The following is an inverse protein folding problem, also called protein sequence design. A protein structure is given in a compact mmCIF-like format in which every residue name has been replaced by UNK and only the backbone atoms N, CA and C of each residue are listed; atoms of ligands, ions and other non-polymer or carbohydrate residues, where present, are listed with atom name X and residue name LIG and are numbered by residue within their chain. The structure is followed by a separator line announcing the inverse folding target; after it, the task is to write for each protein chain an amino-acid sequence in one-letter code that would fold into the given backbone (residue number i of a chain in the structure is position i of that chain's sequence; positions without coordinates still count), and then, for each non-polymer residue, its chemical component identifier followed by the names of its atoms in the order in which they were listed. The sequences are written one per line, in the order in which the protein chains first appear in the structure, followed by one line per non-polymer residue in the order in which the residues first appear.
data_IF_924543745756
#
_entry.id   IF_924543745756
#
_cell.length_a   1.000
_cell.length_b   1.000
_cell.length_c   1.000
_cell.angle_alpha   90.00
_cell.angle_beta   90.00
_cell.angle_gamma   90.00
#
_symmetry.space_group_name_H-M   'P 1'
#
loop_
_entity.id
_entity.type
_entity.pdbx_description
1 polymer ?
#
# COMPACT_ATOMS: atom_id res chain seq x y z
N UNK A 1 -10.68 -46.73 -0.17
CA UNK A 1 -9.83 -45.79 0.34
C UNK A 1 -9.59 -44.75 -0.86
N UNK A 2 -9.93 -44.37 -1.49
CA UNK A 2 -9.42 -43.83 -3.20
C UNK A 2 -8.47 -42.74 -2.56
N UNK A 3 -7.11 -43.18 -3.82
CA UNK A 3 -6.41 -42.68 -4.12
C UNK A 3 -6.18 -41.10 -3.61
N UNK A 4 -5.67 -40.31 -2.75
CA UNK A 4 -5.28 -39.00 -3.24
C UNK A 4 -3.76 -38.92 -3.51
N UNK A 5 -4.00 -38.17 -5.40
CA UNK A 5 -3.13 -38.47 -6.27
C UNK A 5 -2.33 -36.97 -5.73
N UNK A 6 -0.99 -37.26 -5.00
CA UNK A 6 -0.30 -36.28 -4.56
C UNK A 6 0.36 -35.85 -6.01
N UNK A 7 -0.41 -34.47 -6.29
CA UNK A 7 0.24 -33.92 -7.80
C UNK A 7 1.66 -33.05 -7.07
N UNK A 8 2.52 -33.38 -6.91
CA UNK A 8 3.85 -32.97 -6.82
C UNK A 8 4.21 -31.91 -7.51
N UNK A 9 3.70 -31.38 -8.76
CA UNK A 9 3.72 -30.54 -9.49
C UNK A 9 3.90 -29.03 -8.63
N UNK A 10 4.72 -28.29 -7.65
CA UNK A 10 5.06 -27.27 -7.46
C UNK A 10 3.26 -26.73 -6.89
N UNK A 11 3.54 -26.32 -5.22
CA UNK A 11 2.54 -25.65 -4.19
C UNK A 11 1.70 -24.06 -5.49
N UNK A 12 0.64 -24.16 -5.72
CA UNK A 12 -0.18 -23.37 -6.35
C UNK A 12 0.39 -22.05 -5.70
N UNK A 13 0.69 -21.07 -6.38
CA UNK A 13 1.30 -19.55 -5.70
C UNK A 13 -0.62 -19.18 -5.84
N UNK A 14 -0.65 -19.36 -4.67
CA UNK A 14 -2.71 -19.15 -4.61
C UNK A 14 -2.55 -17.81 -4.53
N UNK A 15 -2.05 -16.56 -4.56
CA UNK A 15 -2.22 -15.23 -4.57
C UNK A 15 -1.90 -14.67 -6.22
N UNK A 16 -1.03 -15.31 -6.63
CA UNK A 16 -0.98 -15.13 -8.51
C UNK A 16 -2.26 -16.28 -8.81
N UNK A 17 -2.66 -17.24 -8.52
CA UNK A 17 -3.76 -17.80 -8.85
C UNK A 17 -4.94 -16.87 -8.69
N UNK A 18 -5.06 -16.14 -7.60
CA UNK A 18 -6.40 -15.69 -7.46
C UNK A 18 -6.09 -14.40 -8.18
N UNK A 19 -4.86 -13.35 -8.32
CA UNK A 19 -5.36 -12.24 -9.14
C UNK A 19 -5.43 -12.86 -10.61
N UNK A 20 -4.91 -13.94 -11.05
CA UNK A 20 -4.98 -13.45 -12.49
C UNK A 20 -6.50 -14.41 -12.83
N UNK A 21 -7.44 -15.09 -11.57
CA UNK A 21 -8.60 -15.98 -11.79
C UNK A 21 -9.63 -14.22 -11.63
N UNK A 22 -9.45 -13.40 -11.27
CA UNK A 22 -9.83 -12.04 -10.98
C UNK A 22 -10.01 -11.40 -12.12
N UNK A 23 -9.55 -11.61 -13.16
CA UNK A 23 -9.43 -10.69 -14.11
C UNK A 23 -10.70 -11.05 -14.88
N UNK A 24 -11.29 -9.58 -15.53
CA UNK A 24 -12.28 -10.18 -16.47
C UNK A 24 -11.43 -10.07 -17.67
N UNK A 25 -12.65 -10.94 -18.99
CA UNK A 25 -12.55 -11.16 -20.15
C UNK A 25 -13.04 -9.61 -20.83
N UNK A 26 -11.44 -9.19 -21.49
CA UNK A 26 -12.16 -7.81 -22.32
C UNK A 26 -11.24 -8.36 -23.65
N UNK A 27 -12.40 -8.87 -25.33
CA UNK A 27 -11.89 -8.73 -26.42
C UNK A 27 -11.13 -7.72 -26.51
N UNK A 28 -9.75 -7.56 -27.92
CA UNK A 28 -9.19 -6.36 -27.87
C UNK A 28 -8.52 -6.48 -29.27
N UNK A 29 -8.30 -5.79 -30.03
CA UNK A 29 -7.76 -5.75 -31.24
C UNK A 29 -6.42 -5.58 -31.15
N UNK A 30 -5.99 -4.52 -30.36
CA UNK A 30 -4.80 -4.62 -30.19
C UNK A 30 -4.53 -4.62 -28.46
N UNK A 31 -2.86 -4.99 -28.42
CA UNK A 31 -2.51 -4.75 -27.01
C UNK A 31 -2.97 -3.18 -26.54
N UNK A 32 -2.67 -2.84 -26.75
CA UNK A 32 -3.49 -0.99 -26.57
C UNK A 32 -5.03 -0.67 -26.71
N UNK A 33 -5.60 -1.57 -26.87
CA UNK A 33 -7.25 -1.42 -26.46
C UNK A 33 -7.40 -1.57 -25.04
N UNK A 34 -6.37 -2.78 -24.20
CA UNK A 34 -6.49 -2.94 -23.01
C UNK A 34 -4.99 -1.96 -22.14
N UNK A 35 -5.51 -0.92 -21.69
CA UNK A 35 -4.15 0.16 -21.51
C UNK A 35 -3.56 -0.18 -19.77
N UNK A 36 -2.06 0.08 -19.86
CA UNK A 36 -1.21 0.12 -18.40
C UNK A 36 -2.18 -0.61 -17.37
N UNK A 37 -2.80 0.10 -16.36
CA UNK A 37 -3.00 -0.73 -15.00
C UNK A 37 -4.12 -1.48 -15.14
N UNK A 38 -5.12 -1.16 -16.35
CA UNK A 38 -6.18 -2.22 -16.93
C UNK A 38 -5.58 -3.35 -17.21
N UNK A 39 -4.57 -3.85 -17.68
CA UNK A 39 -4.05 -5.20 -17.35
C UNK A 39 -3.65 -5.93 -16.26
N UNK A 40 -3.90 -5.60 -15.24
CA UNK A 40 -4.06 -5.84 -13.96
C UNK A 40 -5.54 -6.07 -13.39
N UNK A 41 -6.30 -6.04 -14.25
CA UNK A 41 -8.03 -5.80 -13.97
C UNK A 41 -8.55 -7.01 -15.17
N UNK A 42 -8.07 -6.86 -16.58
CA UNK A 42 -8.36 -7.27 -17.58
C UNK A 42 -7.47 -8.47 -17.97
N UNK A 43 -8.05 -9.53 -19.19
CA UNK A 43 -7.72 -10.55 -19.64
C UNK A 43 -7.84 -10.26 -21.26
N UNK A 44 -6.92 -10.09 -22.25
CA UNK A 44 -6.79 -9.94 -23.47
C UNK A 44 -5.77 -10.53 -24.40
N UNK A 45 -6.08 -11.14 -25.00
CA UNK A 45 -5.38 -11.24 -26.39
C UNK A 45 -5.30 -10.46 -27.63
N UNK A 46 -4.69 -9.43 -28.10
CA UNK A 46 -4.70 -8.76 -29.49
C UNK A 46 -5.17 -9.54 -30.54
N UNK A 47 -6.19 -9.17 -31.38
CA UNK A 47 -6.39 -9.86 -32.36
C UNK A 47 -7.78 -11.11 -32.13
N UNK A 48 -7.49 -11.22 -30.71
CA UNK A 48 -9.13 -12.49 -30.29
C UNK A 48 -10.48 -11.38 -30.34
N UNK A 49 -10.98 -10.88 -30.87
CA UNK A 49 -12.53 -10.54 -30.45
C UNK A 49 -13.41 -11.65 -29.78
N UNK A 50 -13.33 -12.67 -30.39
CA UNK A 50 -14.25 -13.80 -30.36
C UNK A 50 -14.24 -14.04 -28.60
N UNK A 51 -15.23 -13.86 -28.09
CA UNK A 51 -14.91 -14.11 -26.33
C UNK A 51 -14.95 -15.27 -25.95
N UNK A 52 -15.25 -16.50 -26.60
CA UNK A 52 -15.77 -17.99 -26.16
C UNK A 52 -14.20 -18.68 -26.32
N UNK A 53 -13.78 -17.92 -27.72
CA UNK A 53 -12.31 -18.49 -27.87
C UNK A 53 -11.08 -17.68 -26.78
N UNK A 54 -11.62 -16.91 -26.63
CA UNK A 54 -10.78 -15.98 -25.28
C UNK A 54 -10.83 -16.44 -23.77
N UNK A 55 -12.07 -16.94 -23.68
CA UNK A 55 -12.29 -17.66 -22.47
C UNK A 55 -12.13 -19.15 -22.47
N UNK A 56 -11.14 -19.46 -23.56
CA UNK A 56 -10.81 -20.73 -23.73
C UNK A 56 -9.19 -20.28 -23.56
N UNK A 57 -8.50 -19.61 -23.69
CA UNK A 57 -7.36 -19.31 -23.51
C UNK A 57 -7.71 -18.90 -22.14
N UNK A 58 -8.13 -18.05 -21.71
CA UNK A 58 -7.98 -17.97 -20.48
C UNK A 58 -7.79 -19.31 -19.02
N UNK A 59 -8.89 -20.08 -19.84
CA UNK A 59 -8.80 -21.04 -18.86
C UNK A 59 -8.14 -22.09 -19.01
N UNK A 60 -7.48 -21.81 -20.23
CA UNK A 60 -6.02 -23.05 -20.28
C UNK A 60 -4.64 -22.20 -19.75
N UNK A 61 -4.53 -20.91 -19.27
CA UNK A 61 -3.71 -20.44 -18.38
C UNK A 61 -4.06 -21.06 -17.21
N UNK A 62 -5.33 -20.49 -16.40
CA UNK A 62 -6.04 -20.60 -15.43
C UNK A 62 -5.54 -22.36 -14.56
N UNK A 63 -5.64 -23.32 -16.20
CA UNK A 63 -5.40 -24.62 -15.63
C UNK A 63 -3.71 -25.09 -15.61
N UNK A 64 -3.49 -24.06 -16.03
CA UNK A 64 -2.01 -24.35 -15.89
C UNK A 64 -1.30 -23.43 -14.85
N UNK A 65 -1.68 -22.86 -14.57
CA UNK A 65 -1.43 -22.17 -13.03
C UNK A 65 -1.91 -22.74 -11.50
N UNK A 66 -2.87 -23.48 -11.80
CA UNK A 66 -3.61 -24.50 -10.75
C UNK A 66 -2.54 -26.03 -10.77
N UNK A 67 -2.24 -26.30 -11.86
CA UNK A 67 -1.60 -27.85 -12.25
C UNK A 67 -0.07 -27.80 -12.20
N UNK A 68 0.48 -26.64 -12.23
CA UNK A 68 2.12 -26.34 -12.07
C UNK A 68 1.68 -26.72 -13.66
N UNK A 69 1.52 -26.80 -14.95
CA UNK A 69 1.68 -26.89 -16.41
C UNK A 69 2.28 -26.33 -17.39
N UNK A 70 3.45 -26.99 -17.93
CA UNK A 70 4.41 -26.72 -18.84
C UNK A 70 3.91 -26.12 -20.27
N UNK A 71 4.30 -25.23 -20.33
CA UNK A 71 3.99 -24.74 -22.20
C UNK A 71 3.57 -25.59 -23.29
N UNK A 72 4.42 -26.82 -23.21
CA UNK A 72 4.42 -27.85 -24.30
C UNK A 72 2.39 -28.51 -24.18
N UNK A 73 2.17 -28.37 -22.71
CA UNK A 73 0.59 -29.32 -22.75
C UNK A 73 0.01 -27.72 -22.93
N UNK A 74 0.25 -26.72 -22.66
CA UNK A 74 -0.58 -25.20 -23.12
C UNK A 74 -0.61 -25.75 -24.65
N UNK A 75 0.21 -25.31 -25.00
CA UNK A 75 0.18 -25.73 -26.56
C UNK A 75 -0.12 -27.07 -26.82
N UNK A 76 -0.12 -27.70 -26.77
CA UNK A 76 -1.03 -29.29 -27.10
C UNK A 76 -2.85 -29.06 -27.17
N UNK A 77 -2.91 -28.49 -26.58
CA UNK A 77 -4.49 -28.25 -25.96
C UNK A 77 -4.80 -27.05 -27.07
N UNK A 78 -4.32 -25.50 -27.11
CA UNK A 78 -4.73 -24.52 -27.33
C UNK A 78 -4.44 -24.66 -29.03
N UNK A 79 -3.32 -25.21 -29.73
CA UNK A 79 -2.62 -24.95 -31.13
C UNK A 79 -3.80 -26.09 -31.80
N UNK A 80 -4.60 -26.53 -31.96
CA UNK A 80 -5.71 -28.05 -32.64
C UNK A 80 -6.68 -26.39 -31.96
N UNK A 81 -7.40 -26.20 -31.11
CA UNK A 81 -8.56 -25.56 -31.31
C UNK A 81 -8.69 -23.94 -31.61
N UNK A 82 -7.13 -23.83 -31.33
CA UNK A 82 -7.32 -22.67 -32.36
C UNK A 82 -7.19 -22.13 -33.89
N UNK A 83 -6.74 -23.38 -34.33
CA UNK A 83 -6.71 -23.68 -35.79
C UNK A 83 -7.45 -24.22 -35.71
N UNK A 84 -8.71 -25.14 -35.32
CA UNK A 84 -10.01 -25.11 -36.05
C UNK A 84 -11.11 -23.90 -35.75
N UNK A 85 -10.51 -23.18 -35.01
CA UNK A 85 -11.40 -21.88 -35.02
C UNK A 85 -11.23 -20.88 -36.02
N UNK A 86 -9.95 -21.31 -36.59
CA UNK A 86 -9.74 -20.34 -38.21
C UNK A 86 -8.43 -19.12 -37.61
N UNK A 87 -8.18 -19.21 -36.17
CA UNK A 87 -6.96 -18.70 -35.27
C UNK A 87 -5.43 -18.62 -35.72
N UNK A 88 -5.56 -18.81 -36.58
CA UNK A 88 -3.93 -19.46 -36.96
C UNK A 88 -3.42 -18.80 -38.30
N UNK A 89 -1.80 -18.46 -38.48
CA UNK A 89 -1.04 -18.06 -39.20
C UNK A 89 -1.70 -16.46 -39.33
N UNK A 90 -0.90 -16.13 -40.69
CA UNK A 90 -1.41 -14.82 -41.37
C UNK A 90 -2.72 -14.93 -41.39
N UNK A 91 -3.60 -13.62 -41.41
CA UNK A 91 -4.87 -13.61 -42.19
C UNK A 91 -5.01 -11.77 -42.08
N UNK A 92 -6.18 -11.50 -43.09
CA UNK A 92 -6.29 -10.56 -42.83
C UNK A 92 -7.44 -10.18 -42.32
N UNK A 93 -6.94 -8.94 -41.46
CA UNK A 93 -8.14 -8.90 -40.49
C UNK A 93 -8.59 -7.28 -40.27
N UNK A 94 -10.03 -6.98 -40.59
CA UNK A 94 -9.84 -5.38 -40.39
C UNK A 94 -10.14 -4.85 -39.31
N UNK A 95 -9.32 -3.85 -38.42
CA UNK A 95 -9.38 -3.11 -37.51
C UNK A 95 -10.93 -2.23 -37.07
N UNK A 96 -11.24 -2.38 -35.95
CA UNK A 96 -12.36 -1.90 -35.97
C UNK A 96 -12.39 -0.28 -35.75
N UNK A 97 -10.76 -0.12 -35.39
CA UNK A 97 -10.87 1.82 -34.74
C UNK A 97 -10.90 2.78 -36.20
N UNK A 98 -9.97 1.93 -37.28
CA UNK A 98 -9.97 2.72 -38.17
C UNK A 98 -10.32 2.52 -40.04
N UNK A 99 -11.33 0.69 -39.28
CA UNK A 99 -11.86 0.30 -40.51
C UNK A 99 -10.91 -0.66 -41.94
N UNK A 100 -9.85 -0.28 -41.45
CA UNK A 100 -8.76 -1.07 -42.82
C UNK A 100 -8.42 -2.40 -42.03
N UNK A 101 -8.48 -2.91 -43.32
CA UNK A 101 -7.70 -4.57 -43.76
C UNK A 101 -6.31 -4.37 -43.65
N UNK A 102 -5.83 -5.30 -42.29
CA UNK A 102 -4.79 -5.46 -42.02
C UNK A 102 -4.01 -6.77 -42.11
N UNK A 103 -3.11 -7.71 -42.84
CA UNK A 103 -2.32 -8.36 -42.69
C UNK A 103 -1.92 -8.57 -41.07
N UNK A 104 -2.21 -9.31 -40.11
CA UNK A 104 -2.46 -9.65 -39.08
C UNK A 104 -1.71 -11.12 -38.65
N UNK A 105 -0.50 -11.24 -37.98
CA UNK A 105 -0.16 -12.53 -37.13
C UNK A 105 -1.17 -13.06 -36.03
N UNK A 106 -2.46 -13.51 -36.44
CA UNK A 106 -3.22 -14.85 -35.97
C UNK A 106 -1.77 -15.64 -34.81
N UNK A 107 -2.43 -16.86 -34.72
CA UNK A 107 -1.70 -17.85 -33.59
C UNK A 107 -0.35 -18.20 -34.13
N UNK A 108 0.58 -18.22 -33.67
CA UNK A 108 1.62 -19.34 -34.20
C UNK A 108 2.11 -19.69 -32.60
N UNK A 109 3.22 -20.68 -32.47
CA UNK A 109 3.72 -21.37 -32.18
C UNK A 109 4.66 -20.45 -30.99
N UNK A 110 5.49 -19.45 -31.47
CA UNK A 110 6.40 -18.15 -30.99
C UNK A 110 5.15 -17.44 -29.90
N UNK A 111 3.98 -17.18 -31.05
CA UNK A 111 3.09 -16.31 -30.05
C UNK A 111 2.39 -16.98 -29.15
N UNK A 112 1.93 -18.35 -28.93
CA UNK A 112 1.41 -19.03 -27.21
C UNK A 112 2.30 -18.94 -26.76
N UNK A 113 3.58 -19.17 -27.44
CA UNK A 113 4.52 -18.61 -25.74
C UNK A 113 4.98 -17.42 -24.90
N UNK A 114 4.93 -16.28 -26.12
CA UNK A 114 4.47 -14.85 -25.60
C UNK A 114 3.36 -15.28 -24.76
N UNK A 115 1.71 -15.39 -25.16
CA UNK A 115 0.60 -15.70 -24.24
C UNK A 115 1.05 -16.22 -23.16
N UNK A 116 1.78 -17.48 -23.11
CA UNK A 116 1.43 -18.24 -21.93
C UNK A 116 2.42 -17.41 -20.79
N UNK A 117 4.12 -17.34 -21.28
CA UNK A 117 4.53 -16.50 -20.25
C UNK A 117 4.66 -15.33 -19.88
N UNK A 118 3.92 -14.57 -20.66
CA UNK A 118 3.52 -13.13 -19.80
C UNK A 118 2.63 -13.35 -18.96
N UNK A 119 1.24 -14.02 -19.38
CA UNK A 119 0.55 -13.89 -18.33
C UNK A 119 1.04 -15.21 -16.85
N UNK A 120 1.18 -15.70 -16.73
CA UNK A 120 2.08 -16.87 -15.67
C UNK A 120 3.39 -15.68 -14.94
N UNK A 121 4.32 -14.70 -15.61
CA UNK A 121 5.02 -13.98 -14.93
C UNK A 121 4.00 -12.59 -14.62
N UNK A 122 3.07 -12.37 -15.21
CA UNK A 122 2.27 -11.18 -14.65
C UNK A 122 1.51 -11.67 -13.18
N UNK A 123 1.32 -12.63 -13.48
CA UNK A 123 0.00 -13.34 -12.37
C UNK A 123 1.31 -13.67 -10.97
N UNK A 124 2.48 -13.99 -11.26
CA UNK A 124 3.24 -14.16 -10.24
C UNK A 124 4.20 -12.89 -9.50
N UNK A 125 3.99 -11.98 -10.83
CA UNK A 125 4.33 -10.74 -9.99
C UNK A 125 3.36 -10.14 -8.91
N UNK A 126 2.27 -10.40 -9.45
CA UNK A 126 1.42 -10.04 -8.71
C UNK A 126 0.77 -10.38 -7.77
N UNK A 127 1.16 -12.38 -7.16
CA UNK A 127 1.40 -12.81 -6.10
C UNK A 127 2.49 -12.56 -5.50
N UNK A 128 3.47 -12.48 -5.64
CA UNK A 128 4.68 -11.84 -5.12
C UNK A 128 4.88 -10.55 -4.39
N UNK A 129 3.91 -9.61 -5.10
CA UNK A 129 3.65 -8.12 -4.77
C UNK A 129 2.63 -8.48 -3.51
N UNK A 130 2.05 -9.14 -3.18
CA UNK A 130 0.80 -9.17 -2.31
C UNK A 130 1.44 -9.93 -1.01
N UNK A 131 2.67 -10.89 -1.08
CA UNK A 131 3.32 -11.34 -0.14
C UNK A 131 4.35 -10.43 0.86
N UNK A 132 4.66 -9.51 -1.00
CA UNK A 132 5.45 -8.63 -0.10
C UNK A 132 4.56 -7.38 0.90
N UNK A 133 3.77 -6.83 0.57
CA UNK A 133 2.77 -5.99 1.14
C UNK A 133 2.35 -6.50 2.66
N UNK A 134 2.16 -7.59 2.35
CA UNK A 134 1.44 -8.35 3.86
C UNK A 134 3.12 -8.72 4.77
N UNK A 135 4.46 -8.67 4.33
CA UNK A 135 5.22 -8.90 4.55
C UNK A 135 6.26 -7.75 4.93
N UNK A 136 5.98 -6.66 4.73
CA UNK A 136 6.63 -5.06 4.32
C UNK A 136 7.12 -4.84 6.32
N UNK A 137 6.00 -4.76 6.48
CA UNK A 137 7.03 -4.98 8.73
C UNK A 137 8.21 -5.59 8.95
N UNK A 138 8.59 -6.92 8.32
CA UNK A 138 9.65 -7.65 8.95
C UNK A 138 10.74 -7.32 7.24
N UNK A 139 10.21 -6.86 6.13
CA UNK A 139 11.18 -6.79 5.11
C UNK A 139 10.83 -5.52 4.49
N UNK A 140 11.06 -4.79 4.94
CA UNK A 140 10.49 -2.95 4.39
C UNK A 140 11.23 -2.61 3.34
N UNK A 141 12.64 -3.61 3.09
CA UNK A 141 12.89 -3.42 1.47
C UNK A 141 13.31 -3.93 -0.04
N UNK A 142 13.46 -3.76 -1.03
CA UNK A 142 13.06 -4.65 -1.80
C UNK A 142 14.58 -3.88 -3.06
N UNK A 143 14.76 -5.10 -3.28
CA UNK A 143 15.99 -5.39 -4.72
C UNK A 143 15.47 -5.49 -5.57
N UNK A 144 16.03 -4.86 -6.43
CA UNK A 144 15.68 -5.32 -7.81
C UNK A 144 17.08 -6.18 -8.57
N UNK A 145 17.08 -7.31 -8.78
CA UNK A 145 18.02 -8.28 -8.64
C UNK A 145 18.36 -8.40 -10.66
N UNK A 146 19.29 -8.73 -10.63
CA UNK A 146 19.86 -8.76 -12.45
C UNK A 146 18.89 -9.88 -12.56
N UNK A 147 18.95 -9.74 -14.17
CA UNK A 147 18.08 -10.62 -14.78
C UNK A 147 18.50 -11.93 -15.10
N UNK A 148 17.79 -12.78 -15.24
CA UNK A 148 17.96 -14.49 -15.78
C UNK A 148 18.03 -15.20 -17.11
N UNK A 149 17.78 -13.85 -17.94
CA UNK A 149 17.69 -13.56 -18.95
C UNK A 149 19.22 -13.88 -19.51
N UNK A 150 19.23 -14.88 -20.86
CA UNK A 150 20.11 -15.09 -21.48
C UNK A 150 20.64 -13.97 -22.83
N UNK A 151 20.22 -13.29 -22.63
CA UNK A 151 20.04 -11.68 -23.28
C UNK A 151 19.27 -10.43 -22.92
N UNK A 152 19.87 -10.33 -21.47
CA UNK A 152 18.99 -9.33 -20.86
C UNK A 152 19.26 -7.75 -21.64
N UNK A 153 18.40 -6.99 -21.27
CA UNK A 153 18.32 -5.62 -21.73
C UNK A 153 19.29 -4.58 -21.35
N UNK A 154 19.99 -3.93 -21.95
CA UNK A 154 21.07 -3.40 -21.14
C UNK A 154 20.22 -2.06 -20.83
N UNK A 155 19.02 -1.60 -20.74
CA UNK A 155 18.24 -0.42 -20.77
C UNK A 155 17.95 -0.66 -19.06
N UNK A 156 17.77 -2.03 -18.90
CA UNK A 156 17.44 -2.64 -17.60
C UNK A 156 18.43 -2.65 -16.40
N UNK A 157 19.41 -2.45 -16.76
CA UNK A 157 21.09 -2.60 -16.16
C UNK A 157 20.92 -1.52 -14.89
N UNK A 158 20.85 -0.51 -14.88
CA UNK A 158 20.05 0.82 -14.61
C UNK A 158 19.71 0.70 -12.87
N UNK A 159 18.44 -0.43 -12.97
CA UNK A 159 18.15 -0.82 -12.19
C UNK A 159 18.54 -2.33 -11.02
N UNK A 160 19.62 -2.60 -11.79
CA UNK A 160 20.50 -4.06 -10.86
C UNK A 160 20.82 -3.72 -9.89
N UNK A 161 20.59 -4.34 -8.59
CA UNK A 161 21.21 -3.92 -7.21
C UNK A 161 20.35 -2.66 -6.38
N UNK A 162 19.44 -1.96 -7.29
CA UNK A 162 18.78 -1.25 -6.41
C UNK A 162 18.12 -1.08 -5.76
N UNK A 163 18.04 -1.25 -4.04
CA UNK A 163 17.58 -0.98 -2.97
C UNK A 163 16.74 -0.14 -2.24
N UNK A 164 15.10 0.43 -2.49
CA UNK A 164 14.73 1.33 -1.85
C UNK A 164 13.34 0.36 -1.16
N UNK A 165 13.10 1.42 -0.31
CA UNK A 165 11.69 0.72 0.95
C UNK A 165 10.64 -0.31 -0.73
N UNK A 166 9.79 -0.74 0.40
CA UNK A 166 8.56 -1.43 -0.41
C UNK A 166 7.30 -0.26 -0.79
N UNK A 167 7.48 0.70 0.31
CA UNK A 167 6.75 2.21 -0.43
C UNK A 167 6.91 2.87 -1.26
N UNK A 168 8.52 2.57 -1.37
CA UNK A 168 9.17 3.59 -2.78
C UNK A 168 7.97 3.77 -4.11
N UNK A 169 7.64 5.09 -5.04
CA UNK A 169 6.57 5.17 -5.50
C UNK A 169 6.95 4.35 -7.20
N UNK A 170 8.15 4.49 -6.89
CA UNK A 170 9.04 3.79 -8.42
C UNK A 170 8.52 2.25 -8.93
N UNK A 171 8.39 1.67 -7.42
CA UNK A 171 7.80 0.67 -7.47
C UNK A 171 6.50 0.40 -8.41
N UNK A 172 5.82 1.93 -8.50
CA UNK A 172 4.68 1.59 -9.10
C UNK A 172 4.45 1.43 -10.75
N UNK A 173 5.94 1.89 -11.40
CA UNK A 173 6.32 1.57 -12.69
C UNK A 173 7.56 0.40 -13.38
N UNK A 174 7.93 0.03 -12.25
CA UNK A 174 9.52 -0.65 -12.99
C UNK A 174 9.08 -1.99 -12.34
N UNK A 175 8.07 -2.35 -11.19
CA UNK A 175 8.24 -3.61 -10.59
C UNK A 175 8.18 -5.06 -11.59
N UNK A 176 9.32 -5.74 -11.81
CA UNK A 176 8.95 -6.89 -12.95
C UNK A 176 7.70 -7.77 -12.82
N UNK A 177 7.26 -8.31 -14.16
CA UNK A 177 8.18 -7.82 -15.59
C UNK A 177 7.46 -6.38 -16.07
N UNK A 178 8.97 -5.92 -16.95
CA UNK A 178 9.05 -4.64 -17.31
C UNK A 178 8.85 -4.49 -18.73
N UNK A 179 8.12 -5.60 -19.86
CA UNK A 179 8.58 -5.79 -20.82
C UNK A 179 7.92 -7.64 -21.00
N UNK A 180 7.73 -7.61 -22.85
CA UNK A 180 7.60 -9.11 -22.75
C UNK A 180 8.78 -10.14 -23.17
N UNK A 181 9.13 -10.91 -22.38
CA UNK A 181 10.10 -12.37 -21.79
C UNK A 181 10.76 -11.29 -21.30
N UNK A 182 10.73 -10.72 -19.84
CA UNK A 182 11.65 -10.19 -19.40
C UNK A 182 11.80 -11.51 -18.14
N UNK A 183 13.01 -11.33 -17.25
CA UNK A 183 13.52 -12.38 -16.47
C UNK A 183 13.54 -11.75 -15.33
N UNK A 184 13.65 -10.25 -15.03
CA UNK A 184 14.40 -9.32 -13.88
C UNK A 184 12.94 -9.89 -12.98
N UNK A 185 13.39 -10.07 -11.47
CA UNK A 185 12.55 -9.98 -10.31
C UNK A 185 13.75 -9.10 -8.71
N UNK A 186 12.39 -9.38 -8.09
CA UNK A 186 12.47 -8.64 -6.68
C UNK A 186 12.88 -9.39 -5.98
N UNK A 187 13.91 -8.91 -4.76
CA UNK A 187 14.61 -9.98 -3.48
C UNK A 187 13.83 -8.71 -2.46
N UNK A 188 12.89 -9.33 -1.18
CA UNK A 188 12.63 -8.65 -0.11
C UNK A 188 13.43 -8.71 0.73
N UNK A 189 13.87 -7.50 1.45
CA UNK A 189 15.11 -7.29 2.52
C UNK A 189 14.59 -7.14 3.66
N UNK A 190 15.22 -7.47 4.39
CA UNK A 190 15.11 -7.17 6.35
C UNK A 190 16.07 -5.33 6.19
N UNK A 191 15.83 -4.44 7.20
CA UNK A 191 16.77 -3.48 7.16
C UNK A 191 18.21 -3.83 7.32
N UNK A 192 18.56 -4.75 8.11
CA UNK A 192 19.70 -5.02 8.14
C UNK A 192 20.53 -5.48 7.11
N UNK A 193 20.00 -6.15 5.95
CA UNK A 193 20.56 -6.51 4.67
C UNK A 193 20.63 -5.33 4.35
N UNK A 194 19.54 -4.33 4.00
CA UNK A 194 19.31 -3.40 2.83
C UNK A 194 20.60 -2.42 3.18
N UNK A 195 20.66 -1.72 4.81
CA UNK A 195 21.76 -1.32 4.94
C UNK A 195 23.56 -1.94 4.55
N UNK A 196 23.62 -2.94 4.77
CA UNK A 196 24.79 -3.77 4.53
C UNK A 196 24.71 -3.85 2.87
N UNK A 197 23.40 -3.81 2.17
CA UNK A 197 24.27 -3.62 0.84
C UNK A 197 24.35 -2.35 -0.03
N UNK A 198 23.46 -1.17 0.86
CA UNK A 198 23.36 0.42 0.94
C UNK A 198 22.00 0.62 -0.21
N UNK A 199 21.42 1.02 0.87
CA UNK A 199 20.14 1.67 0.75
C UNK A 199 20.76 2.99 -0.59
N UNK A 200 19.67 2.74 -1.66
CA UNK A 200 19.61 3.92 -2.95
C UNK A 200 19.00 4.93 -2.62
N UNK A 201 19.68 6.06 -3.13
CA UNK A 201 19.07 7.18 -3.60
C UNK A 201 17.74 7.05 -4.53
N UNK A 202 17.54 8.22 -4.71
CA UNK A 202 16.36 8.64 -5.83
C UNK A 202 17.06 7.93 -6.82
N UNK A 203 16.65 7.06 -7.95
CA UNK A 203 17.60 6.42 -9.14
C UNK A 203 16.94 7.90 -10.35
N UNK A 204 18.33 7.80 -11.23
CA UNK A 204 18.18 8.68 -12.26
C UNK A 204 17.37 7.47 -13.29
N UNK A 205 16.19 8.30 -13.72
CA UNK A 205 14.99 7.87 -14.70
C UNK A 205 14.66 9.46 -15.30
N UNK A 206 14.53 8.53 -16.75
CA UNK A 206 13.90 10.07 -17.66
C UNK A 206 12.48 9.31 -18.05
N UNK A 207 11.58 10.29 -17.88
CA UNK A 207 10.36 10.07 -18.48
C UNK A 207 10.01 10.62 -19.53
N UNK A 208 9.16 9.55 -20.45
CA UNK A 208 8.94 10.11 -21.95
C UNK A 208 7.32 10.08 -22.27
N UNK A 209 7.18 11.23 -22.56
CA UNK A 209 5.40 10.68 -23.17
C UNK A 209 5.50 9.71 -24.31
N UNK A 210 4.53 9.08 -23.81
CA UNK A 210 3.62 8.03 -24.58
C UNK A 210 2.40 8.36 -24.94
N UNK A 211 2.16 8.68 -26.17
CA UNK A 211 0.51 8.36 -26.65
C UNK A 211 0.34 7.41 -27.53
N UNK A 212 -0.80 6.80 -26.80
CA UNK A 212 -1.61 5.76 -26.94
C UNK A 212 -2.20 5.69 -28.11
N UNK A 213 -1.82 5.09 -29.35
CA UNK A 213 -1.99 5.06 -30.66
C UNK A 213 -3.45 4.61 -30.90
N UNK A 214 -3.88 4.25 -29.88
CA UNK A 214 -5.59 3.70 -30.29
C UNK A 214 -6.63 4.84 -29.56
N UNK A 215 -6.12 5.40 -28.23
CA UNK A 215 -7.35 6.47 -27.85
C UNK A 215 -6.94 8.21 -27.77
N UNK A 216 -5.39 8.11 -28.45
CA UNK A 216 -4.81 9.98 -28.12
C UNK A 216 -4.05 9.97 -26.76
N UNK A 217 -4.27 8.88 -26.26
CA UNK A 217 -4.25 9.64 -24.27
C UNK A 217 -2.39 9.67 -24.10
N UNK A 218 -1.89 10.57 -24.01
CA UNK A 218 -0.42 10.88 -23.46
C UNK A 218 0.05 10.50 -22.12
N UNK A 219 0.73 9.76 -21.84
CA UNK A 219 0.99 9.61 -20.38
C UNK A 219 2.54 9.63 -20.15
N UNK A 220 3.22 10.23 -19.11
CA UNK A 220 4.81 9.89 -18.58
C UNK A 220 4.81 8.52 -18.50
N UNK A 221 5.97 7.96 -19.34
CA UNK A 221 6.05 6.44 -18.42
C UNK A 221 7.81 6.32 -18.91
N UNK A 222 8.39 5.65 -17.90
CA UNK A 222 9.83 5.51 -18.17
C UNK A 222 10.59 4.92 -19.28
N UNK A 223 11.30 5.81 -19.75
CA UNK A 223 12.07 5.36 -21.23
C UNK A 223 12.08 4.12 -21.69
N UNK A 224 13.10 3.47 -20.29
CA UNK A 224 13.10 1.98 -20.34
C UNK A 224 12.00 1.15 -20.23
N UNK A 225 10.91 0.88 -20.49
CA UNK A 225 9.68 0.19 -20.22
C UNK A 225 8.78 0.26 -21.14
N UNK A 226 8.83 -1.22 -21.23
CA UNK A 226 7.84 -1.51 -22.40
C UNK A 226 6.35 -0.63 -22.17
N UNK A 227 5.33 0.13 -22.79
CA UNK A 227 4.49 0.95 -22.61
C UNK A 227 3.02 0.33 -21.71
N UNK A 228 3.35 -1.06 -22.09
CA UNK A 228 1.86 -1.55 -21.27
C UNK A 228 2.72 -2.42 -20.55
N UNK A 229 3.10 -2.66 -19.93
CA UNK A 229 4.21 -3.15 -18.87
C UNK A 229 4.50 -1.89 -17.62
N UNK A 230 4.65 -0.72 -18.04
CA UNK A 230 4.84 0.74 -17.11
C UNK A 230 3.60 0.80 -15.99
N UNK A 231 3.37 -0.20 -15.22
CA UNK A 231 2.20 -0.33 -14.12
C UNK A 231 2.93 -1.37 -13.31
N UNK A 232 2.40 -1.63 -11.81
CA UNK A 232 2.68 -2.86 -11.08
C UNK A 232 1.42 -3.73 -11.35
N UNK A 233 2.27 -4.93 -11.85
CA UNK A 233 1.16 -6.08 -12.09
C UNK A 233 0.28 -6.47 -10.59
N UNK A 234 0.70 -6.45 -9.83
CA UNK A 234 0.17 -7.02 -8.48
C UNK A 234 -1.16 -5.27 -7.73
N UNK A 235 -0.56 -4.82 -8.35
CA UNK A 235 -1.69 -3.19 -7.96
C UNK A 235 -2.74 -3.07 -8.48
N UNK A 236 -3.73 -4.11 -7.56
CA UNK A 236 -5.17 -4.30 -8.70
C UNK A 236 -5.95 -2.81 -7.86
N UNK A 237 -5.96 -2.99 -6.56
CA UNK A 237 -6.15 -1.24 -6.01
C UNK A 237 -6.65 -0.30 -6.70
N UNK A 238 -4.57 0.32 -7.06
CA UNK A 238 -4.32 1.45 -7.63
C UNK A 238 -4.78 1.17 -8.94
N UNK A 239 -5.20 -0.06 -9.47
CA UNK A 239 -5.61 0.00 -11.12
C UNK A 239 -7.30 0.44 -11.19
N UNK A 240 -7.82 -0.33 -9.88
CA UNK A 240 -9.40 -0.22 -9.95
C UNK A 240 -9.28 1.42 -9.69
N UNK A 241 -8.64 2.44 -8.63
CA UNK A 241 -8.93 3.41 -8.39
C UNK A 241 -9.07 4.50 -9.87
N UNK A 242 -7.73 3.84 -10.27
CA UNK A 242 -6.86 4.91 -11.71
C UNK A 242 -8.51 4.53 -12.71
N UNK A 243 -9.11 3.56 -13.20
CA UNK A 243 -9.93 3.09 -14.12
C UNK A 243 -11.21 3.97 -13.63
N UNK A 244 -11.25 3.84 -12.19
CA UNK A 244 -12.98 4.47 -11.70
C UNK A 244 -12.76 6.24 -11.80
N UNK A 245 -11.58 6.81 -11.51
CA UNK A 245 -11.08 8.10 -12.06
C UNK A 245 -11.08 8.00 -13.60
N UNK A 246 -10.53 7.73 -14.41
CA UNK A 246 -10.64 7.73 -15.85
C UNK A 246 -12.51 7.75 -16.28
N UNK A 247 -12.85 7.21 -15.72
CA UNK A 247 -14.32 7.14 -16.15
C UNK A 247 -15.14 7.95 -15.40
N UNK A 248 -14.81 8.37 -14.01
CA UNK A 248 -16.29 9.34 -13.67
C UNK A 248 -15.51 10.73 -13.15
N UNK A 249 -14.19 11.00 -13.39
CA UNK A 249 -13.23 11.79 -13.38
C UNK A 249 -12.56 12.10 -11.51
N UNK A 250 -11.77 13.19 -11.23
CA UNK A 250 -10.85 12.80 -10.10
C UNK A 250 -11.84 13.29 -8.83
N UNK A 251 -13.02 14.31 -8.94
CA UNK A 251 -13.59 14.48 -7.51
C UNK A 251 -14.50 13.11 -7.40
N UNK A 252 -15.35 12.38 -8.46
CA UNK A 252 -15.70 11.06 -7.76
C UNK A 252 -14.69 9.79 -7.38
N UNK A 253 -13.92 10.00 -8.15
CA UNK A 253 -12.92 9.36 -7.19
C UNK A 253 -12.63 9.54 -6.21
N UNK A 254 -12.15 10.62 -5.65
CA UNK A 254 -12.05 10.76 -4.16
C UNK A 254 -12.96 10.99 -3.12
N UNK A 255 -14.18 11.08 -3.87
CA UNK A 255 -15.33 10.68 -3.39
C UNK A 255 -15.64 9.12 -2.54
N UNK A 256 -15.03 8.49 -3.62
CA UNK A 256 -15.50 7.11 -3.67
C UNK A 256 -14.41 6.79 -2.29
N UNK A 257 -12.91 7.05 -3.08
CA UNK A 257 -11.88 6.34 -1.70
C UNK A 257 -12.01 7.02 -0.22
N UNK A 258 -12.61 8.13 -0.19
CA UNK A 258 -13.29 8.87 1.12
C UNK A 258 -14.20 8.14 2.12
N UNK A 259 -15.36 7.72 1.16
CA UNK A 259 -16.33 6.90 1.51
C UNK A 259 -15.77 5.20 2.15
N UNK A 260 -14.96 4.58 1.17
CA UNK A 260 -13.83 3.69 1.72
C UNK A 260 -13.05 3.65 2.64
N UNK A 261 -12.64 4.77 2.43
CA UNK A 261 -11.53 5.29 4.07
C UNK A 261 -12.83 5.36 5.36
N UNK A 262 -13.51 6.26 4.89
CA UNK A 262 -14.60 6.15 5.97
C UNK A 262 -15.44 4.77 6.70
N UNK A 263 -15.18 3.95 5.66
CA UNK A 263 -15.89 2.51 5.62
C UNK A 263 -14.92 1.64 6.67
N UNK A 264 -13.66 1.54 5.82
CA UNK A 264 -12.59 0.96 6.89
C UNK A 264 -12.69 1.22 7.96
N UNK A 265 -12.43 3.04 8.60
CA UNK A 265 -12.22 3.24 9.72
C UNK A 265 -13.22 2.67 10.79
N UNK A 266 -14.44 2.61 10.08
CA UNK A 266 -15.56 2.24 10.69
C UNK A 266 -15.54 0.66 11.53
N UNK A 267 -14.60 0.04 10.68
CA UNK A 267 -14.75 -1.68 10.77
C UNK A 267 -13.46 -1.97 10.82
N UNK A 268 -12.26 -1.51 11.07
CA UNK A 268 -11.06 -1.58 11.98
C UNK A 268 -11.42 -0.62 13.40
N UNK A 269 -12.28 -1.18 13.63
CA UNK A 269 -12.07 -0.44 15.34
C UNK A 269 -11.48 -0.65 16.27
N UNK A 270 -10.73 0.67 16.82
CA UNK A 270 -9.88 0.14 18.15
C UNK A 270 -10.52 -0.71 18.99
N UNK A 271 -9.79 -1.33 19.29
CA UNK A 271 -10.26 -2.47 20.32
C UNK A 271 -10.16 -2.13 21.40
N UNK A 272 -11.70 -1.55 22.31
CA UNK A 272 -11.58 -0.62 23.75
C UNK A 272 -11.45 -1.50 24.23
N UNK A 273 -11.78 -3.03 23.90
CA UNK A 273 -11.00 -4.08 25.14
C UNK A 273 -9.89 -4.01 25.29
N UNK A 274 -9.21 -3.49 24.60
CA UNK A 274 -7.45 -4.06 25.16
C UNK A 274 -7.05 -2.18 25.20
N UNK A 275 -7.31 -0.99 24.73
CA UNK A 275 -6.79 -0.44 24.85
C UNK A 275 -8.35 1.17 25.15
N UNK A 276 -8.28 1.97 26.74
CA UNK A 276 -8.74 2.55 26.72
C UNK A 276 -9.20 3.81 25.47
N UNK A 277 -10.35 4.18 24.54
CA UNK A 277 -10.43 4.91 24.14
C UNK A 277 -11.32 6.03 24.56
N UNK A 278 -11.14 7.64 23.87
CA UNK A 278 -11.66 8.66 24.74
C UNK A 278 -12.47 9.24 23.45
N UNK A 279 -13.59 9.52 22.97
CA UNK A 279 -14.09 10.39 22.26
C UNK A 279 -13.95 12.07 22.50
N UNK A 280 -13.35 12.83 21.82
CA UNK A 280 -13.24 14.35 22.74
C UNK A 280 -13.83 15.00 21.73
N UNK A 281 -14.44 16.27 22.34
CA UNK A 281 -15.17 17.37 21.88
C UNK A 281 -14.39 18.33 20.83
N UNK A 282 -14.28 18.77 19.89
CA UNK A 282 -14.07 19.25 18.65
C UNK A 282 -13.73 20.93 19.25
N UNK A 283 -14.67 21.78 20.11
CA UNK A 283 -14.78 22.67 20.61
C UNK A 283 -14.61 22.76 22.23
N UNK A 284 -13.52 23.45 22.61
CA UNK A 284 -13.56 23.27 23.92
C UNK A 284 -13.67 25.20 24.36
N UNK A 285 -13.73 25.25 25.49
CA UNK A 285 -13.56 26.63 26.12
C UNK A 285 -12.23 27.55 26.44
N UNK A 286 -12.26 28.46 25.23
CA UNK A 286 -10.66 29.26 24.97
C UNK A 286 -10.68 30.05 26.80
N UNK A 287 -10.92 30.11 27.70
CA UNK A 287 -10.77 30.34 29.28
C UNK A 287 -10.07 29.30 29.90
N UNK A 288 -10.97 28.53 29.68
CA UNK A 288 -10.14 26.79 30.07
C UNK A 288 -8.81 26.77 29.45
N UNK A 289 -8.52 26.56 27.97
CA UNK A 289 -7.37 26.52 27.56
C UNK A 289 -6.36 27.52 27.66
N UNK A 290 -6.60 28.91 28.04
CA UNK A 290 -5.80 30.05 28.56
C UNK A 290 -5.25 29.53 29.91
N UNK A 291 -5.90 29.00 31.21
CA UNK A 291 -5.57 28.76 32.48
C UNK A 291 -4.70 27.61 32.22
N UNK A 292 -5.03 26.86 31.31
CA UNK A 292 -4.17 25.09 30.86
C UNK A 292 -3.05 25.45 30.28
N UNK A 293 -2.75 26.73 29.57
CA UNK A 293 -1.44 27.34 29.37
C UNK A 293 -0.81 27.78 30.00
N UNK A 294 1.13 27.24 29.61
CA UNK A 294 1.70 28.15 30.68
C UNK A 294 3.33 28.31 30.08
N UNK A 295 3.40 28.93 28.95
CA UNK A 295 4.23 29.43 28.16
C UNK A 295 5.48 30.10 28.65
N UNK A 296 6.96 29.53 28.86
CA UNK A 296 8.50 30.34 28.91
C UNK A 296 8.33 29.81 30.62
N UNK A 297 7.51 28.70 30.97
CA UNK A 297 8.03 28.47 32.06
C UNK A 297 9.01 26.90 32.62
N UNK A 298 9.12 26.46 34.04
CA UNK A 298 9.59 25.35 33.80
C UNK A 298 9.13 23.97 33.51
N UNK A 299 7.85 24.15 33.12
CA UNK A 299 7.21 23.51 32.37
C UNK A 299 6.41 24.23 31.46
N UNK A 300 6.37 23.80 30.40
CA UNK A 300 6.22 24.54 28.76
C UNK A 300 5.12 24.07 28.35
N UNK A 301 3.64 23.84 28.72
CA UNK A 301 2.58 23.26 28.42
C UNK A 301 2.26 24.27 26.97
N UNK A 302 2.17 24.18 25.80
CA UNK A 302 1.79 24.52 24.72
C UNK A 302 0.12 25.13 24.41
N UNK A 303 -0.38 25.66 23.55
CA UNK A 303 -1.59 25.66 22.73
C UNK A 303 -2.40 24.70 22.55
N UNK A 304 -1.98 23.52 21.99
CA UNK A 304 -1.93 22.60 21.33
C UNK A 304 -2.78 21.35 22.80
N UNK A 305 -1.44 21.49 23.43
CA UNK A 305 -1.73 20.69 24.62
C UNK A 305 -2.92 20.76 25.32
N UNK A 306 -2.56 22.23 25.76
CA UNK A 306 -3.76 22.86 26.63
C UNK A 306 -5.22 22.62 25.89
N UNK A 307 -5.45 22.77 24.82
CA UNK A 307 -6.93 22.47 23.93
C UNK A 307 -7.03 20.94 24.20
N UNK A 308 -6.37 20.02 24.19
CA UNK A 308 -6.59 18.58 24.45
C UNK A 308 -6.94 18.07 26.00
N UNK A 309 -5.97 19.00 26.70
CA UNK A 309 -6.44 18.71 28.27
C UNK A 309 -7.81 19.58 28.49
N UNK A 310 -8.19 20.80 27.80
CA UNK A 310 -9.74 21.06 27.86
C UNK A 310 -10.60 20.43 27.31
N UNK A 311 -10.20 19.56 26.32
CA UNK A 311 -11.22 18.85 26.02
C UNK A 311 -11.46 17.35 26.44
N UNK A 312 -10.55 17.26 27.25
CA UNK A 312 -10.09 16.00 28.44
C UNK A 312 -10.81 16.38 29.50
N UNK A 313 -10.84 17.46 30.31
CA UNK A 313 -11.69 17.72 31.17
C UNK A 313 -13.34 18.08 30.94
N UNK A 314 -13.99 18.65 29.77
CA UNK A 314 -15.25 18.36 29.22
C UNK A 314 -15.76 17.18 29.04
N UNK A 315 -14.80 16.14 28.47
CA UNK A 315 -15.29 14.56 28.29
C UNK A 315 -15.17 13.84 29.83
N UNK A 316 -14.18 14.09 30.62
CA UNK A 316 -14.71 12.84 31.95
C UNK A 316 -14.61 13.81 32.74
N UNK A 317 -14.96 14.97 32.69
CA UNK A 317 -15.22 16.02 34.23
C UNK A 317 -14.23 16.20 34.95
N UNK A 318 -12.79 15.30 34.57
CA UNK A 318 -11.82 15.95 35.60
C UNK A 318 -11.53 17.05 35.88
N UNK A 319 -10.68 17.88 36.59
CA UNK A 319 -9.96 18.87 36.50
C UNK A 319 -8.63 19.31 36.76
N UNK A 320 -8.01 19.22 35.97
CA UNK A 320 -6.47 18.93 35.67
C UNK A 320 -5.72 20.92 35.89
N UNK A 321 -4.44 20.57 36.67
CA UNK A 321 -3.48 21.54 36.69
C UNK A 321 -2.24 21.22 36.20
N UNK A 322 -1.89 22.23 35.64
CA UNK A 322 -0.07 22.25 35.35
C UNK A 322 0.27 21.75 35.89
N UNK A 323 1.09 20.37 35.95
CA UNK A 323 2.23 20.15 37.08
C UNK A 323 3.34 21.20 37.33
N UNK A 324 3.39 21.15 38.41
CA UNK A 324 4.94 22.39 39.21
C UNK A 324 5.15 21.54 39.85
N UNK A 325 5.34 20.55 40.76
CA UNK A 325 5.64 19.97 41.49
C UNK A 325 7.12 19.74 41.15
N UNK A 326 8.36 20.05 42.73
CA UNK A 326 9.77 19.40 42.49
C UNK A 326 10.04 18.27 41.79
N UNK A 327 10.67 18.77 40.69
CA UNK A 327 11.39 16.92 40.22
C UNK A 327 12.78 17.31 40.40
N UNK A 328 13.40 15.73 40.71
CA UNK A 328 15.13 15.50 40.72
C UNK A 328 15.61 16.08 39.14
N UNK A 329 16.80 16.74 39.43
CA UNK A 329 17.85 17.44 38.52
C UNK A 329 17.38 15.91 36.92
N UNK A 330 17.14 16.47 36.10
CA UNK A 330 17.79 15.46 35.38
C UNK A 330 16.18 14.46 34.86
N UNK A 331 15.46 14.62 35.69
CA UNK A 331 14.06 14.29 35.61
C UNK A 331 13.02 14.28 34.45
N UNK A 332 12.25 14.06 33.44
CA UNK A 332 11.60 14.67 32.78
C UNK A 332 9.94 14.87 33.76
N UNK A 333 9.17 16.38 33.42
CA UNK A 333 7.76 16.41 34.02
C UNK A 333 6.39 15.94 33.35
N UNK A 334 5.78 15.13 33.71
CA UNK A 334 4.12 15.45 33.07
C UNK A 334 3.58 16.66 32.43
N UNK A 335 2.61 16.61 31.84
CA UNK A 335 2.28 18.17 31.63
C UNK A 335 1.15 18.38 32.46
N UNK A 336 0.39 17.80 33.26
CA UNK A 336 -1.00 17.90 34.01
C UNK A 336 -0.72 16.92 35.21
N UNK A 337 -1.82 17.55 36.28
CA UNK A 337 -1.50 16.46 37.32
C UNK A 337 -3.56 16.58 37.11
N UNK A 338 -4.07 15.13 37.77
CA UNK A 338 -5.53 15.33 37.90
C UNK A 338 -5.82 15.77 39.31
N UNK A 339 -6.48 16.71 40.21
CA UNK A 339 -6.93 17.38 40.70
C UNK A 339 -7.54 16.18 41.38
N UNK A 340 -7.33 15.82 43.02
CA UNK A 340 -8.26 15.01 44.27
C UNK A 340 -8.56 15.25 45.14
N UNK A 341 -9.79 15.66 45.53
CA UNK A 341 -10.02 15.75 47.19
C UNK A 341 -9.45 14.95 48.31
N UNK A 342 -9.09 13.94 48.03
CA UNK A 342 -8.78 12.70 49.02
C UNK A 342 -7.46 12.15 48.92
N UNK A 343 -6.37 13.27 48.16
CA UNK A 343 -4.83 12.69 47.97
C UNK A 343 -4.00 13.80 48.32
N UNK A 344 -3.11 14.19 48.70
CA UNK A 344 -1.99 15.15 48.91
C UNK A 344 -1.81 15.15 47.37
N UNK A 345 -1.32 16.39 47.43
CA UNK A 345 -1.08 16.88 46.17
C UNK A 345 0.14 15.80 44.69
N UNK A 346 0.96 15.46 45.90
CA UNK A 346 1.94 14.75 45.21
C UNK A 346 2.03 13.53 44.77
N UNK A 347 0.55 13.13 45.20
CA UNK A 347 0.23 11.50 44.80
C UNK A 347 -1.45 11.84 43.81
N UNK A 348 -1.34 12.76 43.38
CA UNK A 348 -2.65 13.25 42.29
C UNK A 348 -1.91 12.76 40.90
N UNK A 349 -2.88 12.15 40.17
CA UNK A 349 -2.58 11.18 38.97
C UNK A 349 -1.97 12.25 37.88
N UNK A 350 -0.66 12.10 37.27
CA UNK A 350 0.33 12.38 36.21
C UNK A 350 -0.55 12.52 35.03
N UNK A 351 -0.87 13.26 34.16
CA UNK A 351 -1.20 13.28 32.48
C UNK A 351 0.16 13.61 31.56
N UNK A 352 0.69 13.15 30.72
CA UNK A 352 0.99 13.44 29.58
C UNK A 352 0.65 13.55 28.07
N UNK A 353 0.54 14.32 27.71
CA UNK A 353 -0.49 14.52 25.81
C UNK A 353 0.81 14.53 24.96
N UNK A 354 0.64 13.37 24.32
CA UNK A 354 1.14 13.30 23.04
C UNK A 354 0.58 12.98 21.40
N UNK A 355 1.15 13.68 20.32
CA UNK A 355 1.01 14.02 18.86
C UNK A 355 -0.53 15.12 19.09
N UNK A 356 -0.43 15.73 20.10
CA UNK A 356 -1.52 16.98 19.80
C UNK A 356 -0.77 18.19 18.90
N UNK A 357 -1.63 18.65 17.94
CA UNK A 357 -0.89 19.51 17.35
C UNK A 357 -2.14 20.37 16.97
N UNK A 358 -1.97 21.80 16.08
CA UNK A 358 -3.43 22.46 16.16
C UNK A 358 -3.77 21.63 14.16
N UNK A 359 -4.81 22.58 14.22
CA UNK A 359 -5.33 21.61 12.62
C UNK A 359 -4.62 22.22 11.67
N UNK A 360 -4.13 23.84 11.33
CA UNK A 360 -3.37 24.00 10.49
C UNK A 360 -2.20 23.48 10.18
N UNK A 361 -1.43 22.29 11.25
CA UNK A 361 0.20 21.66 11.51
C UNK A 361 -0.30 20.56 11.17
N UNK A 362 -1.54 19.97 11.04
CA UNK A 362 -1.71 18.78 11.14
C UNK A 362 -1.10 17.94 10.02
N UNK A 363 -1.45 18.39 8.51
CA UNK A 363 -0.58 17.77 7.39
C UNK A 363 0.91 17.58 7.47
N UNK A 364 1.23 18.60 7.74
CA UNK A 364 3.13 19.03 8.47
C UNK A 364 3.38 17.83 8.98
N UNK A 365 2.45 17.64 10.47
CA UNK A 365 2.23 16.31 11.55
C UNK A 365 2.46 15.19 10.74
N UNK A 366 1.72 14.86 9.56
CA UNK A 366 1.66 13.96 8.94
C UNK A 366 2.50 13.18 7.88
N UNK A 367 3.34 14.62 7.31
CA UNK A 367 4.19 14.20 6.21
C UNK A 367 5.57 13.78 7.08
N UNK A 368 5.50 13.86 8.47
CA UNK A 368 7.32 13.57 8.74
C UNK A 368 6.56 12.73 10.24
N UNK A 369 4.95 12.10 10.39
CA UNK A 369 5.35 11.91 11.46
C UNK A 369 5.72 10.09 11.92
N UNK A 370 6.18 9.82 10.70
CA UNK A 370 6.60 7.93 10.57
C UNK A 370 7.15 7.98 9.04
N UNK A 371 7.59 8.81 8.59
CA UNK A 371 7.76 9.07 7.21
C UNK A 371 9.42 8.29 6.88
N UNK A 372 10.16 7.87 7.71
CA UNK A 372 11.14 6.84 7.72
C UNK A 372 11.07 5.97 8.79
N UNK A 373 11.89 4.98 9.24
CA UNK A 373 11.96 3.98 10.17
C UNK A 373 12.71 4.82 11.37
N UNK A 374 13.25 5.95 11.44
CA UNK A 374 14.55 6.00 11.98
C UNK A 374 13.53 7.58 12.86
N UNK A 375 12.70 7.75 12.06
CA UNK A 375 11.64 9.52 12.50
C UNK A 375 10.36 8.50 13.83
N UNK A 376 10.22 7.24 13.13
CA UNK A 376 9.09 5.97 13.18
C UNK A 376 9.86 5.52 15.31
N UNK A 377 10.71 5.46 14.96
CA UNK A 377 12.03 4.97 16.55
C UNK A 377 11.59 5.97 17.08
N UNK A 378 12.06 7.38 16.83
CA UNK A 378 12.32 8.63 17.49
C UNK A 378 10.93 9.00 18.53
N UNK A 379 9.91 8.60 17.53
CA UNK A 379 8.53 8.31 18.18
C UNK A 379 7.93 6.98 19.02
N UNK A 380 8.63 6.10 19.07
CA UNK A 380 8.56 4.98 19.77
C UNK A 380 9.78 5.08 21.34
N UNK A 381 10.52 5.81 20.93
CA UNK A 381 11.29 6.00 22.06
C UNK A 381 10.55 7.03 23.28
N UNK A 382 10.43 7.81 22.60
CA UNK A 382 9.51 8.78 22.96
C UNK A 382 8.25 8.67 23.85
N UNK A 383 7.75 7.92 23.28
CA UNK A 383 6.08 7.17 23.97
C UNK A 383 6.63 6.57 25.34
N UNK A 384 7.61 6.08 25.06
CA UNK A 384 8.66 5.21 26.09
C UNK A 384 9.09 6.25 27.51
N UNK A 385 9.87 6.88 27.13
CA UNK A 385 10.07 7.96 27.86
C UNK A 385 8.60 8.76 28.70
N UNK A 386 7.51 8.75 28.00
CA UNK A 386 6.15 9.13 28.65
C UNK A 386 5.67 8.12 29.80
N UNK A 387 5.89 7.11 29.36
CA UNK A 387 5.76 5.99 29.83
C UNK A 387 6.13 5.90 31.50
N UNK A 388 7.17 6.58 31.77
CA UNK A 388 8.29 7.03 32.18
C UNK A 388 8.03 7.90 33.61
N UNK A 389 7.61 9.12 33.03
CA UNK A 389 6.72 10.50 33.65
C UNK A 389 5.49 10.14 33.87
N UNK A 390 4.94 9.70 33.41
CA UNK A 390 3.60 9.68 33.60
C UNK A 390 2.46 8.70 34.23
N UNK A 391 1.66 9.01 34.95
CA UNK A 391 0.59 7.41 35.33
C UNK A 391 -0.49 7.63 33.60
N UNK A 392 -0.81 8.00 33.07
CA UNK A 392 -1.72 8.36 32.17
C UNK A 392 -1.14 9.25 31.02
N UNK A 393 -1.29 8.42 29.61
CA UNK A 393 -0.44 9.11 28.43
C UNK A 393 -1.63 8.82 27.58
N UNK A 394 -1.98 10.27 27.13
CA UNK A 394 -3.45 10.02 25.84
C UNK A 394 -2.34 10.35 24.96
N UNK A 395 -2.42 9.81 23.73
CA UNK A 395 -2.26 9.66 22.42
C UNK A 395 -3.44 10.55 21.43
N UNK A 396 -3.10 11.86 21.18
CA UNK A 396 -4.28 12.03 19.97
C UNK A 396 -4.09 11.85 18.63
N UNK A 397 -4.89 10.92 18.88
CA UNK A 397 -5.01 10.39 16.87
C UNK A 397 -6.05 11.29 16.54
N UNK A 398 -7.07 12.65 16.82
CA UNK A 398 -7.62 13.42 15.77
C UNK A 398 -7.27 13.80 14.63
N UNK A 399 -5.73 14.31 14.81
CA UNK A 399 -4.81 14.87 13.60
C UNK A 399 -4.35 14.06 12.92
N UNK A 400 -4.04 12.61 12.98
CA UNK A 400 -3.35 11.57 12.32
C UNK A 400 -4.40 11.23 11.29
N UNK A 401 -3.75 11.04 10.15
CA UNK A 401 -4.05 10.02 9.10
C UNK A 401 -4.18 8.98 9.36
N UNK A 402 -5.21 8.34 8.35
CA UNK A 402 -5.20 6.46 8.15
C UNK A 402 -3.94 5.95 8.34
N UNK A 403 -2.66 6.51 7.72
CA UNK A 403 -1.91 5.29 7.83
C UNK A 403 -0.97 5.61 8.86
N UNK A 404 -0.77 6.59 9.96
CA UNK A 404 0.12 7.53 10.97
C UNK A 404 -1.00 6.62 11.87
N UNK A 405 -2.45 6.27 11.97
CA UNK A 405 -3.00 6.08 13.04
C UNK A 405 -3.60 4.72 13.62
N UNK A 406 -3.04 3.68 11.91
CA UNK A 406 -2.51 2.46 11.81
C UNK A 406 -1.35 2.15 12.60
N UNK A 407 -0.28 2.65 12.55
CA UNK A 407 1.04 2.24 12.62
C UNK A 407 0.96 2.38 14.17
N UNK A 408 0.90 3.55 14.95
CA UNK A 408 0.46 4.11 16.13
C UNK A 408 -0.53 2.58 16.74
N UNK A 409 -1.15 2.61 16.42
CA UNK A 409 -2.48 1.62 17.11
C UNK A 409 -1.68 -0.07 17.13
N UNK A 410 -0.80 -0.18 15.94
CA UNK A 410 0.06 -1.70 16.07
C UNK A 410 0.38 -1.71 17.00
N UNK A 411 1.77 0.05 17.33
CA UNK A 411 2.87 -0.31 18.05
C UNK A 411 1.84 -0.42 19.74
N UNK A 412 0.58 0.70 19.74
CA UNK A 412 -0.10 -0.02 21.35
C UNK A 412 -0.38 -1.05 21.59
N UNK A 413 -0.75 -1.50 20.80
CA UNK A 413 -1.31 -3.00 21.08
C UNK A 413 -0.40 -4.17 21.14
N UNK A 414 1.02 -3.78 20.69
CA UNK A 414 2.05 -4.18 20.74
C UNK A 414 2.84 -4.43 22.18
N UNK A 415 2.41 -3.41 23.02
CA UNK A 415 2.93 -2.42 24.35
C UNK A 415 2.66 -4.12 25.49
N UNK A 416 3.55 -4.51 26.35
CA UNK A 416 3.03 -4.92 27.66
C UNK A 416 1.79 -4.62 28.18
N UNK A 417 0.82 -5.47 28.83
CA UNK A 417 -0.18 -4.92 29.20
C UNK A 417 -0.19 -3.46 30.27
N UNK A 418 0.85 -3.29 31.25
CA UNK A 418 1.09 -2.44 32.32
C UNK A 418 1.22 -1.26 31.11
N UNK A 419 1.62 -0.76 30.57
CA UNK A 419 1.76 0.13 29.27
C UNK A 419 0.90 0.57 28.66
N UNK A 420 0.22 -0.59 28.56
CA UNK A 420 -1.38 -0.27 27.79
C UNK A 420 -2.29 0.20 28.40
N UNK A 421 -2.36 -0.34 29.98
CA UNK A 421 -3.75 0.23 30.74
C UNK A 421 -3.14 2.08 31.02
N UNK A 422 -1.80 2.50 31.44
CA UNK A 422 -1.54 3.78 31.00
C UNK A 422 -2.16 4.70 29.46
N UNK A 423 -2.24 3.98 28.60
CA UNK A 423 -2.61 4.24 27.60
C UNK A 423 -3.62 5.21 27.32
N UNK A 424 -4.44 5.93 26.44
CA UNK A 424 -5.52 5.93 26.35
C UNK A 424 -5.75 6.91 24.91
N UNK A 425 -5.89 6.42 24.22
CA UNK A 425 -6.31 6.29 22.62
C UNK A 425 -7.65 7.77 22.49
N UNK A 426 -7.00 9.07 22.48
CA UNK A 426 -7.84 9.87 21.81
C UNK A 426 -8.25 10.21 20.55
N UNK A 427 -9.53 10.04 19.96
CA UNK A 427 -10.41 10.20 18.71
C UNK A 427 -11.17 11.41 18.55
N UNK A 428 -11.82 11.75 17.60
CA UNK A 428 -13.40 12.34 17.47
C UNK A 428 -14.54 11.78 17.98
N UNK A 429 -15.28 12.72 18.28
CA UNK A 429 -16.87 12.25 18.56
C UNK A 429 -17.05 11.66 16.83
N UNK A 430 -17.52 10.55 16.92
CA UNK A 430 -18.72 9.80 15.39
C UNK A 430 -19.57 10.65 15.23
N UNK A 431 -19.73 11.61 14.54
CA UNK A 431 -21.18 12.11 14.31
C UNK A 431 -22.03 10.98 13.91
#
# INVERSE_FOLDING_TARGET
MDGIEYNFAGLVDKAAFAHFKAKKILPGFSHYDVWLYQHSLAFTVAKMMDVDMLAEVKDAIESAQQNGTAFADFKKRLKPYLMAKGWWGEQVMTDPLDGEPKLVQLGSTRRLKTIFNTNMQTAFAAGQWQRIQANKKALPYLRYNHSAAGHPRDSHKRYYGLVLPVDHDIWKVIFPPNGYGCKCSVSALTRRQAEREGISGEPDMDMVEFTNPRTGQTVLIPDDITPSFAHNHGDRLGAMDALFGEKNGEEALAAMIAEREAWLDKRYSVPSDKVAVLALPDKVSEKEVRRLTKEQSANNTKDHEARAAAAWQAETGDRLEVFDLPVEKGKAQADYLIVSDDLPREEWVTLDFMFTENPDRAELMNRYFAHTAGAWNTKVEKIQEHFDKADIVPLDLRHLNAANRHKLLQYVLSLPKEQRDKVRLLVKISE
#
